data_IF_789819081717
#
_entry.id   IF_789819081717
#
_cell.length_a   1.000
_cell.length_b   1.000
_cell.length_c   1.000
_cell.angle_alpha   90.00
_cell.angle_beta   90.00
_cell.angle_gamma   90.00
#
_symmetry.space_group_name_H-M   'P 1'
#
loop_
_entity.id
_entity.type
_entity.pdbx_description
1 polymer ?
#
# COMPACT_ATOMS: atom_id res chain seq x y z
N UNK A 1 6.44 -8.32 -20.36
CA UNK A 1 6.67 -7.66 -18.81
C UNK A 1 5.03 -7.78 -18.34
N UNK A 2 4.55 -8.55 -17.59
CA UNK A 2 3.25 -7.62 -16.86
C UNK A 2 3.59 -7.03 -16.00
N UNK A 3 3.34 -6.15 -16.32
CA UNK A 3 2.85 -4.80 -14.90
C UNK A 3 1.46 -4.94 -15.05
N UNK A 4 1.46 -4.93 -13.49
CA UNK A 4 -0.09 -4.86 -12.59
C UNK A 4 -0.12 -3.89 -11.45
N UNK A 5 -1.18 -3.34 -12.23
CA UNK A 5 -1.41 -2.06 -11.38
C UNK A 5 -1.15 -0.69 -11.21
N UNK A 6 -1.75 0.43 -11.16
CA UNK A 6 -1.12 1.53 -11.58
C UNK A 6 -1.69 2.77 -10.03
N UNK A 7 -1.27 3.61 -10.42
CA UNK A 7 -1.89 5.02 -8.79
C UNK A 7 -0.34 5.96 -9.38
N UNK A 8 -1.06 6.93 -9.92
CA UNK A 8 0.12 8.12 -9.51
C UNK A 8 -0.19 9.08 -8.32
N UNK A 9 0.68 9.70 -7.57
CA UNK A 9 0.23 10.26 -6.81
C UNK A 9 1.70 11.44 -6.42
N UNK A 10 1.49 12.77 -6.71
CA UNK A 10 2.37 13.60 -6.55
C UNK A 10 3.46 13.27 -7.93
N UNK A 11 3.15 12.85 -9.03
CA UNK A 11 3.66 12.49 -10.46
C UNK A 11 4.45 11.57 -10.17
N UNK A 12 4.22 10.80 -9.00
CA UNK A 12 4.75 9.43 -8.70
C UNK A 12 4.33 8.08 -9.15
N UNK A 13 4.61 7.40 -9.56
CA UNK A 13 4.47 5.72 -10.27
C UNK A 13 4.71 4.53 -9.08
N UNK A 14 3.86 4.21 -8.86
CA UNK A 14 4.42 2.88 -7.98
C UNK A 14 3.87 1.55 -8.47
N UNK A 15 5.16 0.73 -8.81
CA UNK A 15 4.59 -1.18 -9.19
C UNK A 15 5.22 -2.29 -8.41
N UNK A 16 5.07 -3.21 -9.24
CA UNK A 16 5.91 -4.15 -8.84
C UNK A 16 6.05 -5.23 -9.89
N UNK A 17 7.22 -5.90 -10.61
CA UNK A 17 7.50 -6.24 -11.58
C UNK A 17 9.07 -7.41 -11.58
N UNK A 18 8.57 -8.73 -12.22
CA UNK A 18 9.09 -8.95 -12.38
C UNK A 18 8.60 -10.13 -13.70
N UNK A 19 9.37 -11.16 -14.34
CA UNK A 19 8.91 -12.13 -15.37
C UNK A 19 7.98 -13.45 -14.02
N UNK A 20 9.18 -13.36 -12.66
CA UNK A 20 8.22 -14.70 -12.01
C UNK A 20 7.54 -13.91 -11.13
N UNK A 21 6.38 -14.48 -10.68
CA UNK A 21 5.45 -13.50 -9.28
C UNK A 21 6.00 -13.70 -8.51
N UNK A 22 6.82 -14.72 -8.25
CA UNK A 22 7.42 -15.23 -6.32
C UNK A 22 8.73 -14.02 -6.57
N UNK A 23 8.86 -13.41 -7.68
CA UNK A 23 10.55 -12.48 -7.90
C UNK A 23 9.86 -11.14 -8.12
N UNK A 24 8.43 -10.91 -7.55
CA UNK A 24 8.12 -9.18 -7.21
C UNK A 24 8.93 -8.69 -6.65
N UNK A 25 9.73 -7.21 -6.91
CA UNK A 25 9.75 -6.10 -6.49
C UNK A 25 9.13 -4.86 -6.41
N UNK A 26 9.20 -3.75 -5.54
CA UNK A 26 8.65 -3.24 -5.86
C UNK A 26 9.67 -1.90 -6.32
N UNK A 27 9.12 -1.15 -7.22
CA UNK A 27 9.63 0.21 -8.12
C UNK A 27 8.86 2.00 -7.62
N UNK A 28 9.29 2.65 -8.14
CA UNK A 28 8.78 3.60 -7.98
C UNK A 28 8.77 4.71 -9.25
N UNK A 29 8.10 5.21 -10.33
CA UNK A 29 9.00 6.03 -11.10
C UNK A 29 8.79 7.80 -10.85
N UNK A 30 8.86 8.58 -11.38
CA UNK A 30 8.42 10.13 -11.09
C UNK A 30 8.68 10.65 -12.69
N UNK A 31 7.67 11.40 -12.99
CA UNK A 31 7.28 12.20 -13.66
C UNK A 31 7.37 13.93 -13.51
N UNK A 32 8.10 14.70 -14.20
CA UNK A 32 8.18 16.10 -14.12
C UNK A 32 7.65 16.73 -15.32
N UNK A 33 6.42 15.82 -16.07
CA UNK A 33 6.14 16.72 -17.40
C UNK A 33 4.32 16.54 -17.53
N UNK A 34 3.73 16.22 -16.16
CA UNK A 34 2.57 16.51 -15.90
C UNK A 34 2.17 14.99 -16.40
N UNK A 35 2.75 13.92 -15.83
CA UNK A 35 2.21 12.30 -16.28
C UNK A 35 2.62 12.11 -18.05
N UNK A 36 3.35 13.12 -18.82
CA UNK A 36 3.59 12.89 -19.90
C UNK A 36 4.55 11.71 -20.66
N UNK A 37 5.59 12.06 -19.03
CA UNK A 37 6.90 10.58 -19.22
C UNK A 37 7.46 10.37 -17.84
N UNK A 38 7.73 9.27 -18.16
CA UNK A 38 8.47 8.50 -16.80
C UNK A 38 9.71 8.45 -16.59
N UNK A 39 10.10 8.66 -15.24
CA UNK A 39 11.83 8.21 -15.19
C UNK A 39 11.98 6.63 -15.11
N UNK A 40 13.40 6.52 -15.21
CA UNK A 40 13.68 4.96 -14.72
C UNK A 40 13.12 4.52 -13.50
N UNK A 41 12.87 3.62 -13.35
CA UNK A 41 12.33 2.64 -12.22
C UNK A 41 13.09 2.71 -11.02
N UNK A 42 13.27 3.34 -10.04
CA UNK A 42 13.86 3.44 -8.40
C UNK A 42 13.34 2.30 -7.57
N UNK A 43 14.20 1.14 -6.98
CA UNK A 43 13.89 0.26 -6.42
C UNK A 43 13.56 0.03 -5.03
N UNK A 44 12.32 0.16 -4.27
CA UNK A 44 11.72 0.47 -2.97
C UNK A 44 12.02 -1.18 -1.50
N UNK A 45 12.11 -0.37 -0.62
CA UNK A 45 12.84 -1.80 0.18
C UNK A 45 12.08 -3.08 -0.07
N UNK A 46 12.37 -4.22 -0.19
CA UNK A 46 12.10 -5.39 -0.49
C UNK A 46 10.93 -6.50 -0.20
N UNK A 47 10.84 -5.34 1.07
CA UNK A 47 9.63 -5.89 2.28
C UNK A 47 8.25 -5.48 1.69
N UNK A 48 8.67 -4.48 0.70
CA UNK A 48 7.43 -3.91 0.20
C UNK A 48 7.04 -3.77 -1.34
N UNK A 49 5.76 -4.87 -1.03
CA UNK A 49 5.43 -5.51 -2.35
C UNK A 49 3.98 -4.04 -2.94
N UNK A 50 3.83 -3.90 -3.83
CA UNK A 50 2.78 -2.76 -4.12
C UNK A 50 1.91 -3.91 -5.14
N UNK A 51 0.93 -3.94 -4.42
CA UNK A 51 -0.41 -4.89 -5.14
C UNK A 51 -1.27 -3.65 -5.09
N UNK A 52 -1.45 -2.70 -5.55
CA UNK A 52 -2.09 -1.45 -5.90
C UNK A 52 -3.34 -1.95 -6.66
N UNK A 53 -4.30 -2.25 -6.00
CA UNK A 53 -5.80 -1.78 -6.59
C UNK A 53 -6.95 -1.21 -5.86
N UNK A 54 -6.36 -0.35 -4.72
CA UNK A 54 -6.91 0.75 -4.10
C UNK A 54 -5.97 1.87 -3.75
N UNK A 55 -7.56 2.84 -3.76
CA UNK A 55 -7.03 4.56 -3.64
C UNK A 55 -5.83 5.18 -2.64
N UNK A 56 -5.30 5.13 -2.42
CA UNK A 56 -4.19 5.99 -1.78
C UNK A 56 -5.69 7.44 -1.29
N UNK A 57 -4.57 7.73 -0.31
CA UNK A 57 -4.46 9.30 0.67
C UNK A 57 -4.10 10.00 1.05
N UNK A 58 -3.80 11.24 0.75
CA UNK A 58 -2.82 12.11 1.58
C UNK A 58 -3.47 12.46 3.10
N UNK A 59 -2.48 12.58 4.47
CA UNK A 59 -3.44 12.95 4.97
C UNK A 59 -2.52 14.58 5.33
N UNK A 60 -3.32 14.51 6.86
CA UNK A 60 -2.56 16.60 6.88
C UNK A 60 -1.06 16.66 6.92
N UNK A 61 -0.26 15.29 7.53
CA UNK A 61 0.96 15.86 7.64
C UNK A 61 1.65 15.16 6.73
N UNK A 62 1.37 15.29 5.16
CA UNK A 62 1.46 14.67 4.09
C UNK A 62 1.87 13.06 4.01
N UNK A 63 1.55 12.67 5.49
CA UNK A 63 1.33 11.06 4.89
C UNK A 63 0.34 10.64 4.02
N UNK A 64 1.03 9.58 3.16
CA UNK A 64 0.26 9.05 1.98
C UNK A 64 0.28 7.19 2.63
N UNK A 65 -0.89 6.56 2.85
CA UNK A 65 -1.23 5.49 3.43
C UNK A 65 -1.42 4.94 2.14
N UNK A 66 -0.54 3.78 2.23
CA UNK A 66 -0.90 2.45 0.87
C UNK A 66 -1.32 1.13 1.81
N UNK A 67 -3.02 0.95 1.91
CA UNK A 67 -3.32 -0.30 2.42
C UNK A 67 -3.11 -1.39 1.59
N UNK A 68 -2.08 -2.05 1.77
CA UNK A 68 -1.70 -3.50 0.91
C UNK A 68 -1.92 -4.80 1.96
N UNK A 69 -1.28 -6.00 1.12
CA UNK A 69 -1.51 -7.37 1.63
C UNK A 69 -0.68 -7.70 0.70
N UNK A 70 0.29 -9.16 2.12
CA UNK A 70 1.50 -10.11 1.40
C UNK A 70 0.21 -11.34 1.93
N UNK A 71 0.83 -12.34 1.36
CA UNK A 71 0.18 -13.47 1.32
C UNK A 71 1.42 -14.41 1.56
N UNK A 72 1.75 -15.23 2.71
CA UNK A 72 2.81 -16.12 3.13
C UNK A 72 2.42 -17.16 2.87
N UNK A 73 3.12 -18.39 3.59
CA UNK A 73 2.98 -19.79 3.84
C UNK A 73 2.38 -19.83 5.24
N UNK A 74 2.45 -19.01 6.07
CA UNK A 74 1.60 -18.93 7.60
C UNK A 74 0.89 -17.94 7.44
N UNK A 75 0.00 -17.60 6.66
CA UNK A 75 -1.08 -16.28 6.16
C UNK A 75 -0.91 -15.22 5.65
N UNK A 76 -1.73 -14.81 5.77
CA UNK A 76 -1.77 -13.33 4.74
C UNK A 76 -1.93 -11.82 5.72
N UNK A 77 -1.30 -11.41 5.85
CA UNK A 77 -1.22 -10.13 6.35
C UNK A 77 -1.60 -9.00 5.58
N UNK A 78 -2.18 -7.99 6.08
CA UNK A 78 -2.73 -6.52 5.93
C UNK A 78 -1.45 -5.45 6.85
N UNK A 79 -1.00 -4.75 6.10
CA UNK A 79 -0.17 -3.39 6.50
C UNK A 79 -0.74 -2.07 5.69
N UNK A 80 0.03 -1.34 6.05
CA UNK A 80 -0.64 0.07 5.96
C UNK A 80 0.81 0.60 5.90
N UNK A 81 1.71 1.41 4.55
CA UNK A 81 2.57 2.02 5.16
C UNK A 81 2.38 3.98 4.42
N UNK A 82 2.86 4.70 5.65
CA UNK A 82 3.38 5.67 5.73
C UNK A 82 4.41 6.26 4.40
N UNK A 83 4.00 6.96 4.20
CA UNK A 83 5.26 7.47 3.14
C UNK A 83 5.10 9.41 2.98
N UNK A 84 5.93 9.89 3.21
CA UNK A 84 6.75 10.86 3.66
C UNK A 84 6.80 11.52 1.73
N UNK A 85 6.55 13.08 1.35
CA UNK A 85 6.42 13.62 0.09
C UNK A 85 7.56 13.30 -0.92
N UNK A 86 8.58 12.98 0.14
CA UNK A 86 9.88 12.85 -0.57
C UNK A 86 10.36 11.47 -0.90
N UNK A 87 9.80 9.98 -0.76
CA UNK A 87 9.73 8.68 -0.77
C UNK A 87 11.06 8.38 -0.68
N UNK A 88 11.29 9.41 0.81
CA UNK A 88 12.61 8.82 1.29
C UNK A 88 12.21 7.68 2.96
N UNK A 89 10.61 8.02 3.24
CA UNK A 89 10.66 7.19 4.66
C UNK A 89 9.68 6.04 4.49
N UNK A 90 10.03 4.30 4.40
CA UNK A 90 9.20 3.74 4.00
C UNK A 90 8.88 3.02 5.56
N UNK A 91 7.60 3.36 5.87
CA UNK A 91 7.38 2.24 6.87
C UNK A 91 6.47 1.34 7.14
N UNK A 92 6.56 0.07 7.46
CA UNK A 92 5.60 -0.95 7.81
C UNK A 92 5.13 -0.88 8.58
N UNK A 93 3.08 -0.72 8.64
CA UNK A 93 2.70 -1.00 10.32
C UNK A 93 1.50 -2.04 9.85
N UNK A 94 1.95 -3.02 10.32
CA UNK A 94 1.21 -4.08 10.46
C UNK A 94 -0.02 -4.55 11.29
N UNK A 95 -1.08 -4.59 10.75
CA UNK A 95 -2.47 -4.74 11.13
C UNK A 95 -2.96 -5.87 12.01
N UNK A 96 -3.10 -6.16 12.72
CA UNK A 96 -3.59 -7.34 13.60
C UNK A 96 -5.27 -7.42 12.90
N UNK A 97 -5.83 -8.67 12.18
CA UNK A 97 -6.59 -8.94 11.21
C UNK A 97 -7.29 -9.86 12.58
N UNK A 98 -7.07 -10.42 13.90
CA UNK A 98 -7.00 -11.37 14.60
C UNK A 98 -7.94 -12.81 14.23
N UNK A 99 -6.37 -12.93 13.62
CA UNK A 99 -6.34 -14.56 12.91
C UNK A 99 -6.66 -14.87 11.75
N UNK A 100 -7.39 -13.95 11.06
CA UNK A 100 -8.14 -14.24 9.61
C UNK A 100 -7.39 -13.76 8.54
N UNK A 101 -7.73 -14.50 7.29
CA UNK A 101 -6.73 -14.61 6.47
C UNK A 101 -7.08 -13.07 4.90
N UNK A 102 -6.70 -12.44 6.49
CA UNK A 102 -7.41 -10.79 5.41
C UNK A 102 -6.75 -10.11 3.99
N UNK A 103 -7.13 -9.89 3.25
CA UNK A 103 -6.49 -9.27 1.71
C UNK A 103 -7.09 -8.28 1.35
N UNK A 104 -6.54 -7.67 0.29
CA UNK A 104 -7.33 -6.34 -0.40
C UNK A 104 -8.22 -5.04 0.39
N UNK A 105 -7.07 -4.46 1.42
CA UNK A 105 -7.89 -3.71 1.98
C UNK A 105 -8.38 -2.14 1.69
N UNK A 106 -9.50 -1.93 1.57
CA UNK A 106 -10.09 -0.70 1.37
C UNK A 106 -10.16 0.07 2.65
N UNK A 107 -9.60 1.03 2.31
CA UNK A 107 -9.71 2.37 3.42
C UNK A 107 -10.67 3.18 3.22
N UNK A 108 -11.04 3.13 4.07
CA UNK A 108 -12.15 4.07 4.50
C UNK A 108 -11.60 5.51 5.71
N UNK A 109 -12.05 6.41 5.50
CA UNK A 109 -11.62 7.49 6.47
C UNK A 109 -12.62 8.08 6.85
N UNK A 110 -12.85 8.43 8.14
CA UNK A 110 -13.86 9.14 9.25
C UNK A 110 -13.67 10.13 9.79
N UNK A 111 -14.37 10.96 10.37
CA UNK A 111 -14.02 12.20 11.46
C UNK A 111 -12.95 11.64 12.22
N UNK A 112 -12.42 12.83 12.92
CA UNK A 112 -11.35 12.49 13.73
C UNK A 112 -9.88 11.62 14.04
N UNK A 113 -9.64 11.52 12.53
CA UNK A 113 -8.72 10.90 11.89
C UNK A 113 -9.06 9.38 12.21
N UNK A 114 -9.68 8.49 12.61
CA UNK A 114 -10.02 7.14 12.52
C UNK A 114 -9.92 6.96 11.28
N UNK A 115 -9.09 5.72 10.57
CA UNK A 115 -9.44 5.06 9.73
C UNK A 115 -10.06 3.27 10.13
N UNK A 116 -10.53 2.91 9.15
CA UNK A 116 -10.96 1.60 8.77
C UNK A 116 -10.28 0.92 7.70
N UNK A 117 -10.52 0.01 7.72
CA UNK A 117 -9.85 -1.31 6.73
C UNK A 117 -11.22 -2.28 6.77
N UNK A 118 -11.34 -1.83 5.01
CA UNK A 118 -12.67 -3.30 4.91
C UNK A 118 -12.01 -4.75 3.88
N UNK A 119 -11.44 -5.76 4.30
CA UNK A 119 -10.71 -6.64 3.52
C UNK A 119 -11.65 -7.64 3.41
N UNK A 120 -11.50 -8.43 2.43
CA UNK A 120 -11.85 -10.04 1.65
C UNK A 120 -11.02 -10.52 2.82
N UNK A 121 -11.24 -11.77 2.58
CA UNK A 121 -10.73 -12.75 3.47
C UNK A 121 -10.80 -14.58 3.14
N UNK A 122 -9.49 -15.45 3.39
CA UNK A 122 -10.32 -16.51 3.18
C UNK A 122 -11.14 -17.23 3.60
N UNK A 123 -11.52 -17.05 4.97
CA UNK A 123 -12.70 -17.64 5.76
C UNK A 123 -14.29 -16.96 5.09
N UNK A 124 -14.07 -16.18 3.98
CA UNK A 124 -15.22 -15.43 3.85
C UNK A 124 -15.96 -14.72 4.51
N UNK A 125 -15.76 -14.21 5.42
CA UNK A 125 -16.13 -12.98 6.43
C UNK A 125 -15.56 -11.92 6.01
N UNK A 126 -16.47 -11.06 6.68
CA UNK A 126 -16.66 -9.70 6.40
C UNK A 126 -15.46 -9.05 7.38
N UNK A 127 -14.23 -8.32 7.03
CA UNK A 127 -13.70 -7.87 8.52
C UNK A 127 -13.06 -6.52 8.29
N UNK A 128 -13.96 -5.95 9.19
CA UNK A 128 -13.37 -4.44 9.85
C UNK A 128 -12.48 -4.75 11.12
N UNK A 129 -11.15 -3.74 10.60
CA UNK A 129 -10.45 -3.33 11.25
C UNK A 129 -10.25 -2.06 11.29
N UNK A 130 -10.03 -1.51 12.50
CA UNK A 130 -10.20 -0.18 13.07
C UNK A 130 -8.91 0.69 13.24
N UNK A 131 -8.31 1.88 12.58
CA UNK A 131 -6.92 1.74 13.34
C UNK A 131 -7.31 3.32 14.04
N UNK A 132 -7.18 3.20 15.08
CA UNK A 132 -6.97 4.74 16.29
C UNK A 132 -6.15 5.93 15.93
N UNK A 133 -4.76 5.30 15.19
CA UNK A 133 -3.69 6.11 15.43
C UNK A 133 -3.08 5.88 14.63
N UNK A 134 -2.78 5.91 13.43
CA UNK A 134 -1.51 5.93 12.35
C UNK A 134 -0.96 7.14 12.84
N UNK A 135 0.32 6.82 13.77
CA UNK A 135 0.92 8.26 14.34
C UNK A 135 0.03 8.38 15.34
N UNK A 136 0.67 9.29 16.76
CA UNK A 136 0.32 9.84 17.40
C UNK A 136 1.19 11.48 16.98
N UNK A 137 0.29 12.26 16.33
CA UNK A 137 1.60 13.73 15.94
C UNK A 137 2.57 13.92 17.02
#
# INVERSE_FOLDING_TARGET
>A
MKTIFLLAIFSTFLFSAADDPRKWRGKYKVSTDEEKSWSEGVRIPDYLLVHIKNKLKILEDEIILYPTSYETSKGWLIYVKPLGRNLDHWRKIEIDNNGLNAIRPTVLFHKGGRIQLFCRNKEKKTVMTCLNSLCPL
#
